data_IF_473793471278
#
_entry.id   IF_473793471278
#
_cell.length_a   1.000
_cell.length_b   1.000
_cell.length_c   1.000
_cell.angle_alpha   90.00
_cell.angle_beta   90.00
_cell.angle_gamma   90.00
#
_symmetry.space_group_name_H-M   'P 1'
#
loop_
_entity.id
_entity.type
_entity.pdbx_description
1 polymer ?
#
# COMPACT_ATOMS: atom_id res chain seq x y z
N UNK A 1 -12.90 -2.68 10.19
CA UNK A 1 -11.73 -2.84 9.44
C UNK A 1 -11.64 -1.51 8.89
N UNK A 2 -10.15 -1.09 9.16
CA UNK A 2 -9.49 0.30 8.35
C UNK A 2 -9.29 0.22 6.77
N UNK A 3 -9.62 1.68 5.71
CA UNK A 3 -9.20 0.80 4.25
C UNK A 3 -8.32 2.66 4.89
N UNK A 4 -6.90 2.38 3.83
CA UNK A 4 -6.45 3.69 3.86
C UNK A 4 -5.22 3.54 2.90
N UNK A 5 -4.58 4.76 2.26
CA UNK A 5 -3.35 4.26 1.00
C UNK A 5 -2.15 3.62 2.09
N UNK A 6 -1.68 3.03 0.77
CA UNK A 6 -0.32 2.32 1.71
C UNK A 6 0.83 3.21 2.34
N UNK A 7 0.93 4.32 1.44
CA UNK A 7 1.54 5.50 1.27
C UNK A 7 1.08 6.70 0.74
N UNK A 8 1.87 7.75 0.93
CA UNK A 8 1.37 9.12 0.84
C UNK A 8 1.08 8.91 -0.95
N UNK A 9 2.16 8.51 -1.49
CA UNK A 9 2.26 8.85 -3.06
C UNK A 9 2.98 7.35 -3.54
N UNK A 10 2.85 7.53 -5.13
CA UNK A 10 3.67 6.05 -5.74
C UNK A 10 5.11 6.00 -5.08
N UNK A 11 6.01 4.99 -5.49
CA UNK A 11 7.44 5.30 -5.38
C UNK A 11 8.19 6.44 -6.11
N UNK A 12 9.01 7.13 -5.76
CA UNK A 12 10.03 7.91 -5.98
C UNK A 12 11.53 7.70 -6.67
N UNK A 13 12.32 8.10 -7.36
CA UNK A 13 13.16 8.00 -7.71
C UNK A 13 14.44 7.86 -6.88
N UNK A 14 15.40 6.57 -7.13
CA UNK A 14 16.51 6.19 -6.23
C UNK A 14 17.12 7.54 -5.41
N UNK A 15 17.28 8.20 -4.43
CA UNK A 15 18.20 9.09 -3.46
C UNK A 15 17.69 10.07 -3.49
N UNK A 16 16.02 9.75 -4.08
CA UNK A 16 15.29 11.66 -4.80
C UNK A 16 14.75 11.70 -3.01
N UNK A 17 14.51 11.07 -2.35
CA UNK A 17 13.97 11.93 -0.94
C UNK A 17 15.14 11.38 0.27
N UNK A 18 16.40 10.96 -0.31
CA UNK A 18 17.02 10.32 0.98
C UNK A 18 17.80 11.51 1.92
N UNK A 19 17.77 12.88 1.47
CA UNK A 19 18.71 13.84 1.93
C UNK A 19 17.71 14.66 2.72
N UNK A 20 16.24 14.13 2.65
CA UNK A 20 15.12 14.82 3.75
C UNK A 20 14.32 13.83 4.51
N UNK A 21 14.78 13.71 5.90
CA UNK A 21 14.77 12.05 6.60
C UNK A 21 13.08 12.60 6.82
N UNK A 22 12.45 14.14 7.39
CA UNK A 22 11.16 14.27 7.08
C UNK A 22 10.19 13.11 5.64
N UNK A 23 11.06 13.76 4.86
CA UNK A 23 9.97 13.54 3.68
C UNK A 23 9.71 11.96 3.82
N UNK A 24 11.35 11.15 3.90
CA UNK A 24 11.57 9.74 4.46
C UNK A 24 10.15 9.23 5.38
N UNK A 25 10.45 9.81 6.56
CA UNK A 25 9.31 9.36 7.73
C UNK A 25 7.75 9.10 6.45
N UNK A 26 7.29 10.95 6.20
CA UNK A 26 6.46 10.46 5.73
C UNK A 26 5.42 9.44 4.91
N UNK A 27 6.60 9.11 3.93
CA UNK A 27 6.06 7.82 3.17
C UNK A 27 6.03 6.75 4.12
N UNK A 28 6.24 6.83 5.59
CA UNK A 28 5.89 5.73 6.31
C UNK A 28 4.46 5.58 7.28
N UNK A 29 4.08 7.18 6.97
CA UNK A 29 3.49 7.22 8.45
C UNK A 29 1.62 6.60 8.38
N UNK A 30 1.54 5.53 6.87
CA UNK A 30 0.28 4.68 7.07
C UNK A 30 0.25 3.30 7.02
N UNK A 31 1.97 3.09 7.22
CA UNK A 31 1.84 1.58 7.97
C UNK A 31 2.59 1.49 8.77
N UNK A 32 3.23 2.04 9.75
CA UNK A 32 3.88 1.90 11.16
C UNK A 32 2.99 1.75 11.68
N UNK A 33 1.90 2.52 12.26
CA UNK A 33 0.85 2.71 12.61
C UNK A 33 0.47 0.98 13.35
N UNK A 34 0.09 0.52 11.87
CA UNK A 34 -0.56 -0.67 12.13
C UNK A 34 0.24 -2.07 12.69
N UNK A 35 2.06 -1.80 12.22
CA UNK A 35 2.66 -2.62 12.70
C UNK A 35 2.87 -1.87 14.06
N UNK A 36 2.86 -1.12 14.63
CA UNK A 36 3.52 -0.50 16.05
C UNK A 36 2.16 -1.11 17.21
N UNK A 37 0.63 -1.29 16.60
CA UNK A 37 -0.23 -1.61 17.32
C UNK A 37 -0.45 -3.10 17.04
N UNK A 38 0.54 -3.96 16.40
CA UNK A 38 0.15 -5.12 16.18
C UNK A 38 -0.83 -5.73 15.44
N UNK A 39 -1.38 -5.10 14.55
CA UNK A 39 -2.46 -5.65 13.93
C UNK A 39 -2.42 -5.99 12.44
N UNK A 40 -3.22 -6.83 12.19
CA UNK A 40 -2.85 -7.27 10.45
C UNK A 40 -3.51 -6.64 9.50
N UNK A 41 -2.51 -6.31 8.47
CA UNK A 41 -2.58 -5.19 7.75
C UNK A 41 -2.04 -6.30 6.30
N UNK A 42 -2.63 -5.33 4.92
CA UNK A 42 -2.15 -6.36 3.69
C UNK A 42 -2.40 -4.80 3.10
N UNK A 43 -1.50 -4.60 1.67
CA UNK A 43 -1.49 -3.31 0.51
C UNK A 43 -2.33 -4.66 -0.47
N UNK A 44 -3.31 -4.07 -1.28
CA UNK A 44 -3.24 -4.52 -2.82
C UNK A 44 -3.34 -3.20 -3.56
N UNK A 45 -3.03 -4.03 -4.91
CA UNK A 45 -3.19 -2.75 -5.72
C UNK A 45 -3.74 -2.08 -6.11
N UNK A 46 -4.50 -1.07 -6.15
CA UNK A 46 -5.98 -0.28 -6.78
C UNK A 46 -5.56 0.50 -7.78
N UNK A 47 -4.64 0.99 -8.67
CA UNK A 47 -4.09 1.83 -9.70
C UNK A 47 -3.01 2.05 -9.50
N UNK A 48 -2.80 3.00 -10.79
CA UNK A 48 -1.83 3.40 -11.79
C UNK A 48 -2.17 4.80 -11.63
N UNK A 49 -0.50 5.83 -10.96
CA UNK A 49 -0.72 7.54 -10.86
C UNK A 49 -0.83 7.69 -12.56
N UNK A 50 -0.54 9.04 -12.52
CA UNK A 50 -0.09 9.85 -13.78
C UNK A 50 1.05 9.29 -15.00
N UNK A 51 1.75 8.52 -13.88
CA UNK A 51 3.38 8.96 -14.66
C UNK A 51 3.58 6.90 -15.12
N UNK A 52 2.21 5.93 -14.54
CA UNK A 52 2.25 4.51 -14.75
C UNK A 52 2.74 4.01 -13.60
N UNK A 53 2.88 4.64 -12.53
CA UNK A 53 3.28 4.02 -10.84
C UNK A 53 2.25 3.69 -10.42
N UNK A 54 2.62 2.35 -9.72
CA UNK A 54 1.41 1.76 -8.99
C UNK A 54 0.70 2.37 -7.17
N UNK A 55 -0.10 2.26 -7.07
CA UNK A 55 -0.59 3.20 -5.98
C UNK A 55 -0.93 1.76 -4.96
N UNK A 56 -1.22 1.25 -3.67
CA UNK A 56 -1.56 0.64 -3.29
C UNK A 56 -2.91 1.23 -2.04
N UNK A 57 -3.69 0.26 -1.97
CA UNK A 57 -4.78 0.58 -1.00
C UNK A 57 -4.07 -0.31 0.41
N UNK A 58 -4.07 -0.03 1.67
CA UNK A 58 -4.16 -0.75 2.95
C UNK A 58 -5.29 -0.83 3.23
N UNK A 59 -5.40 -2.24 4.28
CA UNK A 59 -6.77 -2.56 4.68
C UNK A 59 -5.82 -3.04 6.07
N UNK A 60 -6.41 -2.87 7.10
CA UNK A 60 -6.33 -3.09 8.83
C UNK A 60 -6.90 -3.74 9.28
N UNK A 61 -7.08 -4.94 9.63
CA UNK A 61 -8.16 -5.66 10.71
C UNK A 61 -7.80 -5.52 12.05
N UNK A 62 -8.90 -5.97 12.50
CA UNK A 62 -8.82 -6.26 14.31
C UNK A 62 -7.60 -7.36 14.28
N UNK A 63 -7.72 -7.79 15.99
CA UNK A 63 -6.02 -8.60 15.64
C UNK A 63 -6.53 -9.62 16.06
N UNK A 64 -5.61 -10.79 15.46
CA UNK A 64 -5.28 -11.62 14.90
C UNK A 64 -7.04 -12.66 13.94
N UNK A 65 -7.22 -11.07 13.15
CA UNK A 65 -8.34 -11.38 11.30
C UNK A 65 -7.56 -11.50 10.75
N UNK A 66 -6.38 -12.32 10.08
CA UNK A 66 -6.00 -12.26 9.09
C UNK A 66 -6.67 -13.13 8.06
N UNK A 67 -7.46 -13.93 8.31
CA UNK A 67 -8.67 -14.13 7.50
C UNK A 67 -9.70 -13.38 6.79
N UNK A 68 -10.25 -12.39 7.80
CA UNK A 68 -10.77 -11.38 6.96
C UNK A 68 -10.17 -10.35 6.38
N UNK A 69 -8.78 -9.80 6.56
CA UNK A 69 -7.93 -9.34 5.61
C UNK A 69 -8.01 -9.58 4.40
N UNK A 70 -7.29 -10.91 4.18
CA UNK A 70 -7.18 -11.94 3.10
C UNK A 70 -8.65 -11.71 2.16
N UNK A 71 -10.22 -11.84 2.45
CA UNK A 71 -11.18 -11.88 2.08
C UNK A 71 -11.37 -10.37 1.76
N UNK A 72 -11.00 -9.55 2.49
CA UNK A 72 -11.29 -8.22 2.13
C UNK A 72 -10.17 -8.08 0.88
N UNK A 73 -9.15 -8.18 0.89
CA UNK A 73 -7.83 -7.92 -0.45
C UNK A 73 -8.48 -8.47 -1.60
N UNK A 74 -8.82 -9.66 -1.34
CA UNK A 74 -9.42 -10.38 -2.70
C UNK A 74 -10.66 -9.55 -3.30
N UNK A 75 -11.44 -9.25 -2.87
CA UNK A 75 -12.67 -8.56 -2.76
C UNK A 75 -12.47 -7.17 -3.55
N UNK A 76 -11.14 -6.50 -2.83
CA UNK A 76 -10.89 -5.14 -3.39
C UNK A 76 -9.84 -5.58 -5.05
N UNK A 77 -9.15 -6.77 -4.97
CA UNK A 77 -8.35 -7.19 -5.59
C UNK A 77 -9.37 -7.22 -7.19
N UNK A 78 -10.42 -8.01 -7.00
CA UNK A 78 -11.47 -8.52 -7.79
C UNK A 78 -12.31 -7.40 -8.30
N UNK A 79 -12.85 -6.54 -7.54
CA UNK A 79 -13.39 -5.22 -7.97
C UNK A 79 -12.39 -3.93 -8.79
N UNK A 80 -10.96 -3.67 -8.58
CA UNK A 80 -10.05 -3.07 -8.71
C UNK A 80 -9.94 -4.04 -10.26
N UNK A 81 -9.66 -4.85 -10.50
CA UNK A 81 -9.26 -5.63 -11.96
C UNK A 81 -7.96 -5.07 -12.56
N UNK A 82 -7.24 -4.62 -11.47
CA UNK A 82 -5.92 -4.51 -11.46
C UNK A 82 -4.83 -5.75 -11.79
N UNK A 83 -4.18 -5.21 -13.54
CA UNK A 83 -3.33 -6.66 -14.01
C UNK A 83 -2.54 -5.94 -14.41
N UNK A 84 -1.97 -4.63 -14.20
CA UNK A 84 -0.27 -4.26 -14.99
C UNK A 84 0.62 -4.27 -14.67
N UNK A 85 1.51 -4.93 -15.51
CA UNK A 85 2.60 -5.02 -15.11
C UNK A 85 3.67 -4.23 -15.72
N UNK A 86 4.63 -4.11 -15.02
CA UNK A 86 6.00 -3.32 -15.55
C UNK A 86 6.58 -4.35 -16.69
N UNK A 87 5.64 -4.23 -17.82
CA UNK A 87 6.02 -5.19 -19.13
C UNK A 87 7.60 -4.67 -19.07
N UNK A 88 8.40 -3.51 -19.05
CA UNK A 88 9.81 -2.87 -19.32
C UNK A 88 10.61 -4.09 -18.64
N UNK A 89 10.22 -4.61 -17.34
CA UNK A 89 11.25 -5.11 -16.56
C UNK A 89 10.54 -6.83 -16.17
N UNK A 90 9.55 -6.70 -17.20
CA UNK A 90 8.49 -8.21 -16.78
C UNK A 90 9.22 -9.67 -18.05
#
# INVERSE_FOLDING_TARGET
MILAPTAPSAAFALGDKSADPLAMYLNDVFAVPASLAGLPAMSVPAGLNREGLPLGLQIIGKPFDEQGVLNAGLAIERRAGFTARPEKWW
#
